data_IF_977028300386
#
_entry.id   IF_977028300386
#
_cell.length_a   1.000
_cell.length_b   1.000
_cell.length_c   1.000
_cell.angle_alpha   90.00
_cell.angle_beta   90.00
_cell.angle_gamma   90.00
#
_symmetry.space_group_name_H-M   'P 1'
#
loop_
_entity.id
_entity.type
_entity.pdbx_description
1 polymer ?
2 non-polymer ?
3 non-polymer ?
4 water ?
#
# COMPACT_ATOMS: atom_id res chain seq x y z
N UNK A 29 6.69 -33.67 16.88
CA UNK A 29 7.26 -32.97 15.72
C UNK A 29 7.43 -31.46 15.95
N UNK A 30 8.65 -30.97 15.79
CA UNK A 30 8.99 -29.60 16.14
C UNK A 30 8.20 -28.54 15.38
N UNK A 31 8.78 -27.36 15.24
CA UNK A 31 8.07 -26.27 14.57
C UNK A 31 8.23 -26.33 13.06
N UNK A 32 7.32 -25.67 12.38
CA UNK A 32 7.34 -25.67 10.92
C UNK A 32 8.44 -24.76 10.40
N UNK A 33 8.87 -25.03 9.17
CA UNK A 33 9.86 -24.21 8.48
C UNK A 33 9.47 -24.07 7.03
N UNK A 34 9.81 -22.91 6.47
CA UNK A 34 9.47 -22.53 5.11
C UNK A 34 10.71 -21.86 4.55
N UNK A 35 11.36 -22.52 3.61
CA UNK A 35 12.56 -21.97 2.97
C UNK A 35 13.60 -21.63 4.05
N UNK A 36 14.03 -22.68 4.76
CA UNK A 36 15.02 -22.55 5.82
C UNK A 36 14.66 -21.60 6.95
N UNK A 37 13.51 -20.93 6.83
CA UNK A 37 13.02 -20.02 7.85
C UNK A 37 12.07 -20.75 8.79
N UNK A 38 12.38 -20.76 10.08
CA UNK A 38 11.44 -21.32 11.04
C UNK A 38 10.17 -20.48 11.05
N UNK A 39 9.05 -21.14 11.26
CA UNK A 39 7.72 -20.53 11.24
C UNK A 39 6.97 -21.18 12.40
N UNK A 40 7.06 -20.57 13.58
CA UNK A 40 6.68 -21.26 14.80
C UNK A 40 5.23 -20.91 15.16
N UNK A 41 4.31 -21.43 14.34
CA UNK A 41 2.90 -21.06 14.42
C UNK A 41 1.99 -22.24 14.71
N UNK A 42 2.52 -23.46 14.85
CA UNK A 42 1.73 -24.59 15.26
C UNK A 42 1.41 -24.47 16.74
N UNK A 43 0.54 -25.35 17.26
CA UNK A 43 -0.13 -26.47 16.59
C UNK A 43 -1.32 -26.02 15.75
N UNK A 44 -1.83 -24.81 15.97
CA UNK A 44 -3.08 -24.39 15.32
C UNK A 44 -2.92 -24.20 13.82
N UNK A 45 -1.78 -23.67 13.37
CA UNK A 45 -1.56 -23.37 11.96
C UNK A 45 -0.48 -24.31 11.41
N UNK A 46 -0.80 -25.00 10.32
CA UNK A 46 0.09 -26.02 9.77
C UNK A 46 -0.05 -25.98 8.25
N UNK A 47 0.61 -26.93 7.57
CA UNK A 47 0.55 -27.04 6.11
C UNK A 47 0.90 -25.71 5.45
N UNK A 48 2.07 -25.19 5.80
CA UNK A 48 2.48 -23.87 5.34
C UNK A 48 2.88 -23.89 3.86
N UNK A 49 2.68 -22.75 3.20
CA UNK A 49 3.07 -22.53 1.81
C UNK A 49 3.65 -21.13 1.65
N UNK A 50 4.81 -21.03 1.01
CA UNK A 50 5.40 -19.73 0.74
C UNK A 50 4.44 -18.86 -0.08
N UNK A 51 4.48 -17.56 0.17
CA UNK A 51 3.70 -16.58 -0.56
C UNK A 51 4.60 -15.45 -1.05
N UNK A 52 5.40 -14.89 -0.15
CA UNK A 52 6.26 -13.79 -0.49
C UNK A 52 7.05 -13.35 0.73
N UNK A 53 7.93 -12.36 0.53
CA UNK A 53 8.74 -11.85 1.63
C UNK A 53 9.13 -10.40 1.38
N UNK A 54 9.26 -9.65 2.47
CA UNK A 54 9.75 -8.31 2.45
C UNK A 54 11.14 -8.20 3.04
N UNK A 55 11.51 -6.96 3.40
CA UNK A 55 12.85 -6.69 3.93
C UNK A 55 13.09 -7.39 5.26
N UNK A 56 12.11 -7.38 6.17
CA UNK A 56 12.29 -8.02 7.48
C UNK A 56 11.11 -8.95 7.82
N UNK A 57 10.57 -9.65 6.84
CA UNK A 57 9.43 -10.52 7.10
C UNK A 57 9.13 -11.41 5.91
N UNK A 58 8.35 -12.45 6.19
CA UNK A 58 7.93 -13.43 5.22
C UNK A 58 6.44 -13.69 5.40
N UNK A 59 5.78 -14.03 4.29
CA UNK A 59 4.35 -14.32 4.28
C UNK A 59 4.13 -15.72 3.74
N UNK A 60 3.32 -16.50 4.46
CA UNK A 60 2.89 -17.83 4.03
C UNK A 60 1.39 -17.95 4.21
N UNK A 61 0.82 -18.91 3.50
CA UNK A 61 -0.51 -19.43 3.85
C UNK A 61 -0.34 -20.59 4.79
N UNK A 62 -1.39 -20.87 5.55
CA UNK A 62 -1.39 -22.00 6.47
C UNK A 62 -2.81 -22.50 6.64
N UNK A 63 -2.93 -23.73 7.15
CA UNK A 63 -4.23 -24.29 7.50
C UNK A 63 -4.51 -23.99 8.98
N UNK A 64 -5.62 -23.29 9.24
CA UNK A 64 -6.11 -23.00 10.59
C UNK A 64 -7.02 -24.14 11.04
N UNK A 65 -6.48 -25.04 11.89
CA UNK A 65 -7.26 -26.21 12.33
C UNK A 65 -8.39 -25.86 13.28
N UNK A 66 -8.67 -24.59 13.58
CA UNK A 66 -9.83 -24.22 14.39
C UNK A 66 -11.00 -23.80 13.51
N UNK A 67 -10.77 -22.85 12.61
CA UNK A 67 -11.81 -22.35 11.72
C UNK A 67 -11.85 -23.10 10.41
N UNK A 68 -11.05 -24.16 10.28
CA UNK A 68 -11.09 -25.09 9.16
C UNK A 68 -10.96 -24.35 7.82
N UNK A 69 -10.15 -23.29 7.81
CA UNK A 69 -9.87 -22.54 6.59
C UNK A 69 -8.36 -22.35 6.48
N UNK A 70 -7.93 -21.98 5.27
CA UNK A 70 -6.57 -21.50 5.09
C UNK A 70 -6.49 -20.00 5.39
N UNK A 71 -5.38 -19.58 6.00
CA UNK A 71 -5.17 -18.19 6.37
C UNK A 71 -3.81 -17.72 5.85
N UNK A 72 -3.60 -16.40 5.90
CA UNK A 72 -2.30 -15.81 5.62
C UNK A 72 -1.60 -15.47 6.94
N UNK A 73 -0.30 -15.73 6.99
CA UNK A 73 0.51 -15.43 8.16
C UNK A 73 1.74 -14.64 7.71
N UNK A 74 1.90 -13.43 8.24
CA UNK A 74 3.11 -12.65 8.02
C UNK A 74 4.00 -12.75 9.25
N UNK A 75 5.17 -13.35 9.08
CA UNK A 75 6.21 -13.33 10.08
C UNK A 75 6.99 -12.03 9.96
N UNK A 76 7.19 -11.35 11.09
CA UNK A 76 7.88 -10.06 11.14
C UNK A 76 8.97 -10.18 12.19
N UNK A 77 10.21 -9.82 11.80
CA UNK A 77 11.38 -9.88 12.70
C UNK A 77 12.06 -8.52 12.76
N UNK A 78 11.52 -7.59 13.54
CA UNK A 78 11.91 -6.19 13.37
C UNK A 78 12.85 -5.64 14.42
N UNK A 79 13.13 -6.40 15.48
CA UNK A 79 13.59 -5.81 16.75
C UNK A 79 15.04 -5.33 16.72
N UNK A 80 15.81 -5.70 15.71
CA UNK A 80 17.17 -5.18 15.58
C UNK A 80 17.18 -3.67 15.26
N UNK A 81 16.13 -3.14 14.65
CA UNK A 81 16.15 -1.78 14.12
C UNK A 81 14.96 -0.98 14.63
N UNK A 82 15.25 0.19 15.22
CA UNK A 82 14.22 1.10 15.71
C UNK A 82 13.18 1.41 14.64
N UNK A 83 13.60 1.56 13.38
CA UNK A 83 12.64 1.87 12.32
C UNK A 83 11.66 0.72 12.10
N UNK A 84 12.18 -0.51 12.01
CA UNK A 84 11.31 -1.66 11.86
C UNK A 84 10.35 -1.74 13.02
N UNK A 85 10.81 -1.44 14.23
CA UNK A 85 9.95 -1.50 15.42
C UNK A 85 8.81 -0.49 15.32
N UNK A 86 9.09 0.73 14.85
CA UNK A 86 8.02 1.72 14.68
C UNK A 86 6.98 1.27 13.67
N UNK A 87 7.43 0.77 12.50
CA UNK A 87 6.50 0.36 11.45
C UNK A 87 5.66 -0.82 11.89
N UNK A 88 6.27 -1.77 12.60
CA UNK A 88 5.53 -2.93 13.10
C UNK A 88 4.46 -2.51 14.09
N UNK A 89 4.82 -1.66 15.06
CA UNK A 89 3.83 -1.16 16.00
C UNK A 89 2.75 -0.38 15.28
N UNK A 90 3.14 0.46 14.31
CA UNK A 90 2.15 1.20 13.54
C UNK A 90 1.24 0.26 12.77
N UNK A 91 1.82 -0.69 12.03
CA UNK A 91 1.00 -1.64 11.27
C UNK A 91 -0.04 -2.29 12.18
N UNK A 92 0.39 -2.80 13.33
CA UNK A 92 -0.52 -3.53 14.21
C UNK A 92 -1.62 -2.62 14.74
N UNK A 93 -1.25 -1.44 15.24
CA UNK A 93 -2.25 -0.57 15.86
C UNK A 93 -3.28 -0.07 14.84
N UNK A 94 -2.83 0.31 13.65
CA UNK A 94 -3.76 0.76 12.62
C UNK A 94 -4.69 -0.37 12.19
N UNK A 95 -4.12 -1.52 11.84
CA UNK A 95 -4.96 -2.61 11.33
C UNK A 95 -5.93 -3.12 12.39
N UNK A 96 -5.53 -3.10 13.67
CA UNK A 96 -6.49 -3.49 14.69
C UNK A 96 -7.58 -2.44 14.89
N UNK A 97 -7.36 -1.19 14.48
CA UNK A 97 -8.41 -0.20 14.68
C UNK A 97 -9.34 -0.10 13.48
N UNK A 98 -8.76 -0.18 12.29
CA UNK A 98 -9.53 -0.10 11.06
C UNK A 98 -10.45 -1.30 10.92
N UNK A 99 -11.63 -1.05 10.36
CA UNK A 99 -12.57 -2.13 10.11
C UNK A 99 -13.29 -1.80 8.79
N UNK A 100 -12.75 -2.29 7.68
CA UNK A 100 -13.27 -1.93 6.36
C UNK A 100 -13.14 -3.10 5.40
N UNK A 101 -14.14 -3.28 4.56
CA UNK A 101 -14.17 -4.43 3.66
C UNK A 101 -12.99 -4.44 2.70
N UNK A 102 -12.44 -3.27 2.33
CA UNK A 102 -11.39 -3.22 1.34
C UNK A 102 -10.02 -3.10 1.98
N UNK A 103 -9.91 -3.39 3.27
CA UNK A 103 -8.68 -3.26 4.01
C UNK A 103 -8.47 -4.55 4.79
N UNK A 104 -7.27 -5.13 4.64
CA UNK A 104 -6.94 -6.36 5.35
C UNK A 104 -7.01 -6.12 6.86
N UNK A 105 -7.51 -7.11 7.60
CA UNK A 105 -7.59 -7.04 9.04
C UNK A 105 -6.53 -7.92 9.70
N UNK A 106 -6.60 -7.99 11.02
CA UNK A 106 -5.76 -8.89 11.81
C UNK A 106 -6.67 -9.77 12.65
N UNK A 107 -6.54 -11.08 12.48
CA UNK A 107 -7.38 -12.05 13.19
C UNK A 107 -6.72 -12.58 14.44
N UNK A 108 -5.40 -12.70 14.42
CA UNK A 108 -4.64 -13.34 15.48
C UNK A 108 -3.21 -12.81 15.39
N UNK A 109 -2.52 -12.82 16.52
CA UNK A 109 -1.10 -12.51 16.59
C UNK A 109 -0.41 -13.50 17.51
N UNK A 110 0.68 -14.10 17.03
CA UNK A 110 1.48 -15.06 17.77
C UNK A 110 2.84 -14.43 18.09
N UNK A 111 3.24 -14.53 19.35
CA UNK A 111 4.62 -14.22 19.71
C UNK A 111 4.94 -14.93 21.03
N UNK A 112 6.23 -14.90 21.40
CA UNK A 112 6.74 -15.69 22.51
C UNK A 112 6.11 -15.25 23.84
N UNK A 113 6.04 -16.12 24.83
CA UNK A 113 5.34 -15.75 26.07
C UNK A 113 6.08 -14.71 26.91
N UNK A 114 7.39 -14.49 26.68
CA UNK A 114 8.16 -13.49 27.42
C UNK A 114 8.88 -12.55 26.45
N UNK A 115 8.99 -11.28 26.85
CA UNK A 115 9.64 -10.28 25.99
C UNK A 115 11.06 -10.69 25.66
N UNK A 116 11.78 -11.28 26.62
CA UNK A 116 13.11 -11.80 26.30
C UNK A 116 13.09 -12.80 25.17
N UNK A 117 12.02 -13.61 25.08
CA UNK A 117 11.97 -14.64 24.06
C UNK A 117 11.48 -14.13 22.71
N UNK A 118 10.81 -12.98 22.68
CA UNK A 118 10.17 -12.49 21.47
C UNK A 118 11.22 -12.01 20.48
N UNK A 119 11.49 -12.82 19.46
CA UNK A 119 12.31 -12.42 18.33
C UNK A 119 11.48 -12.12 17.09
N UNK A 120 10.30 -12.73 16.99
CA UNK A 120 9.46 -12.64 15.81
C UNK A 120 8.05 -12.31 16.25
N UNK A 121 7.30 -11.67 15.37
CA UNK A 121 5.86 -11.53 15.55
C UNK A 121 5.17 -12.06 14.30
N UNK A 122 4.15 -12.90 14.50
CA UNK A 122 3.38 -13.46 13.40
C UNK A 122 2.00 -12.84 13.43
N UNK A 123 1.62 -12.20 12.33
CA UNK A 123 0.29 -11.63 12.18
C UNK A 123 -0.54 -12.53 11.25
N UNK A 124 -1.73 -12.92 11.71
CA UNK A 124 -2.62 -13.80 10.95
C UNK A 124 -3.72 -12.97 10.34
N UNK A 125 -3.99 -13.20 9.06
CA UNK A 125 -5.00 -12.41 8.37
C UNK A 125 -5.71 -13.30 7.35
N UNK A 126 -6.84 -12.79 6.87
CA UNK A 126 -7.60 -13.50 5.84
C UNK A 126 -6.71 -13.83 4.66
N UNK A 127 -6.83 -15.04 4.13
CA UNK A 127 -6.07 -15.44 2.96
C UNK A 127 -6.83 -15.03 1.72
N UNK A 128 -6.12 -14.37 0.81
CA UNK A 128 -6.69 -13.96 -0.46
C UNK A 128 -6.07 -14.78 -1.58
N UNK A 129 -6.75 -14.76 -2.73
CA UNK A 129 -6.37 -15.66 -3.82
C UNK A 129 -5.05 -15.23 -4.46
N UNK A 130 -4.89 -13.94 -4.71
CA UNK A 130 -3.71 -13.48 -5.44
C UNK A 130 -3.54 -11.98 -5.19
N UNK A 131 -2.52 -11.39 -5.82
CA UNK A 131 -2.37 -9.94 -5.78
C UNK A 131 -2.42 -9.37 -7.20
N UNK A 132 -2.61 -8.06 -7.28
CA UNK A 132 -2.78 -7.47 -8.60
C UNK A 132 -1.50 -7.59 -9.42
N UNK A 133 -0.35 -7.61 -8.75
CA UNK A 133 0.90 -7.83 -9.47
C UNK A 133 0.81 -9.09 -10.33
N UNK A 134 0.54 -10.24 -9.70
CA UNK A 134 0.53 -11.50 -10.43
C UNK A 134 -0.59 -11.53 -11.46
N UNK A 135 -1.76 -11.00 -11.09
CA UNK A 135 -2.87 -10.95 -12.04
C UNK A 135 -2.45 -10.24 -13.32
N UNK A 136 -1.83 -9.07 -13.20
CA UNK A 136 -1.40 -8.32 -14.37
C UNK A 136 -0.22 -8.98 -15.10
N UNK A 137 0.46 -9.94 -14.50
CA UNK A 137 1.49 -10.67 -15.25
C UNK A 137 0.88 -11.68 -16.21
N UNK A 138 -0.39 -12.07 -16.02
CA UNK A 138 -0.95 -13.18 -16.77
C UNK A 138 -2.33 -12.93 -17.36
N UNK A 139 -2.97 -11.81 -17.05
CA UNK A 139 -4.35 -11.63 -17.46
C UNK A 139 -4.58 -10.22 -17.99
N UNK A 140 -5.45 -10.15 -19.00
CA UNK A 140 -5.92 -8.90 -19.58
C UNK A 140 -7.24 -8.55 -18.93
N UNK A 141 -7.33 -7.34 -18.38
CA UNK A 141 -8.51 -6.91 -17.64
C UNK A 141 -9.48 -6.18 -18.57
N UNK A 142 -10.72 -6.62 -18.59
CA UNK A 142 -11.79 -5.88 -19.25
C UNK A 142 -11.95 -4.51 -18.64
N UNK A 143 -12.48 -3.56 -19.43
CA UNK A 143 -12.75 -2.24 -18.88
C UNK A 143 -13.58 -2.34 -17.61
N UNK A 144 -14.49 -3.31 -17.55
CA UNK A 144 -15.34 -3.49 -16.38
C UNK A 144 -14.54 -3.86 -15.15
N UNK A 145 -13.58 -4.77 -15.27
CA UNK A 145 -12.83 -5.17 -14.10
C UNK A 145 -11.92 -4.05 -13.64
N UNK A 146 -11.27 -3.37 -14.59
CA UNK A 146 -10.44 -2.21 -14.27
C UNK A 146 -11.25 -1.19 -13.49
N UNK A 147 -12.46 -0.92 -13.95
CA UNK A 147 -13.36 0.01 -13.26
C UNK A 147 -13.65 -0.48 -11.84
N UNK A 148 -13.96 -1.77 -11.70
CA UNK A 148 -14.40 -2.31 -10.41
C UNK A 148 -13.26 -2.37 -9.40
N UNK A 149 -12.08 -2.82 -9.85
CA UNK A 149 -10.90 -2.77 -9.01
C UNK A 149 -10.55 -1.34 -8.61
N UNK A 150 -10.58 -0.39 -9.58
CA UNK A 150 -10.26 0.98 -9.22
C UNK A 150 -11.23 1.50 -8.17
N UNK A 151 -12.52 1.19 -8.34
CA UNK A 151 -13.49 1.64 -7.35
C UNK A 151 -13.09 1.13 -5.97
N UNK A 152 -12.73 -0.14 -5.86
CA UNK A 152 -12.48 -0.70 -4.54
C UNK A 152 -11.22 -0.09 -3.92
N UNK A 153 -10.15 0.01 -4.70
CA UNK A 153 -8.94 0.68 -4.21
C UNK A 153 -9.31 2.02 -3.59
N UNK A 154 -10.00 2.85 -4.36
CA UNK A 154 -10.34 4.19 -3.88
C UNK A 154 -11.33 4.15 -2.73
N UNK A 155 -12.23 3.17 -2.72
CA UNK A 155 -13.19 3.05 -1.62
C UNK A 155 -12.49 2.72 -0.31
N UNK A 156 -11.54 1.78 -0.35
CA UNK A 156 -10.67 1.57 0.79
C UNK A 156 -9.89 2.82 1.15
N UNK A 157 -9.32 3.49 0.13
CA UNK A 157 -8.45 4.63 0.40
C UNK A 157 -9.25 5.79 0.97
N UNK A 158 -10.54 5.87 0.64
CA UNK A 158 -11.40 6.87 1.26
C UNK A 158 -11.51 6.63 2.76
N UNK A 159 -11.77 5.39 3.17
CA UNK A 159 -11.76 5.09 4.59
C UNK A 159 -10.42 5.46 5.22
N UNK A 160 -9.31 5.01 4.59
CA UNK A 160 -7.97 5.28 5.12
C UNK A 160 -7.75 6.78 5.33
N UNK A 161 -7.91 7.56 4.26
CA UNK A 161 -7.62 8.99 4.34
C UNK A 161 -8.61 9.70 5.25
N UNK A 162 -9.85 9.17 5.34
CA UNK A 162 -10.83 9.76 6.23
C UNK A 162 -10.37 9.68 7.69
N UNK A 163 -9.52 8.72 8.01
CA UNK A 163 -8.96 8.57 9.34
C UNK A 163 -7.68 9.37 9.50
N UNK A 164 -7.33 10.19 8.52
CA UNK A 164 -6.10 10.97 8.50
C UNK A 164 -4.85 10.12 8.47
N UNK A 165 -4.92 8.95 7.82
CA UNK A 165 -3.79 8.06 7.64
C UNK A 165 -3.42 8.01 6.16
N UNK A 166 -2.13 7.89 5.89
CA UNK A 166 -1.59 7.68 4.55
C UNK A 166 -1.00 6.28 4.45
N UNK A 167 -1.27 5.59 3.35
CA UNK A 167 -0.65 4.28 3.15
C UNK A 167 0.82 4.45 2.78
N UNK A 168 1.10 5.25 1.76
CA UNK A 168 2.42 5.65 1.32
C UNK A 168 3.14 4.61 0.48
N UNK A 169 2.62 3.41 0.30
CA UNK A 169 3.35 2.45 -0.52
C UNK A 169 2.39 1.59 -1.33
N UNK A 170 1.30 2.19 -1.80
CA UNK A 170 0.38 1.44 -2.64
C UNK A 170 1.11 0.94 -3.89
N UNK A 171 0.85 -0.33 -4.25
CA UNK A 171 1.45 -0.91 -5.44
C UNK A 171 0.70 -2.20 -5.77
N UNK A 172 0.85 -2.74 -6.98
CA UNK A 172 0.07 -3.94 -7.32
C UNK A 172 0.35 -5.11 -6.40
N UNK A 173 1.55 -5.21 -5.82
CA UNK A 173 1.85 -6.38 -5.01
C UNK A 173 1.27 -6.29 -3.60
N UNK A 174 0.58 -5.20 -3.23
CA UNK A 174 -0.10 -5.22 -1.94
C UNK A 174 -1.58 -4.84 -2.11
N UNK A 175 -2.10 -5.07 -3.31
CA UNK A 175 -3.53 -5.06 -3.58
C UNK A 175 -3.94 -6.50 -3.81
N UNK A 176 -4.67 -7.07 -2.86
CA UNK A 176 -5.06 -8.47 -2.88
C UNK A 176 -6.43 -8.64 -3.50
N UNK A 177 -6.58 -9.76 -4.24
CA UNK A 177 -7.81 -10.10 -4.94
C UNK A 177 -8.32 -11.48 -4.53
N UNK A 178 -9.65 -11.60 -4.51
CA UNK A 178 -10.34 -12.84 -4.27
C UNK A 178 -10.88 -13.44 -5.56
N UNK A 179 -11.35 -14.68 -5.44
CA UNK A 179 -12.00 -15.34 -6.56
C UNK A 179 -13.12 -14.45 -7.12
N UNK A 180 -13.99 -13.92 -6.23
CA UNK A 180 -15.16 -13.14 -6.60
C UNK A 180 -14.84 -11.68 -6.95
N UNK A 181 -13.59 -11.37 -7.27
CA UNK A 181 -13.16 -10.03 -7.67
C UNK A 181 -13.13 -9.02 -6.53
N UNK A 182 -13.29 -9.45 -5.28
CA UNK A 182 -13.13 -8.54 -4.16
C UNK A 182 -11.66 -8.22 -3.96
N UNK A 183 -11.41 -6.97 -3.57
CA UNK A 183 -10.06 -6.44 -3.43
C UNK A 183 -9.84 -5.96 -2.00
N UNK A 184 -8.65 -6.21 -1.49
CA UNK A 184 -8.23 -5.67 -0.20
C UNK A 184 -6.84 -5.06 -0.28
N UNK A 185 -6.67 -3.90 0.35
CA UNK A 185 -5.36 -3.26 0.49
C UNK A 185 -4.65 -3.85 1.69
N UNK A 186 -3.38 -4.18 1.54
CA UNK A 186 -2.61 -4.67 2.69
C UNK A 186 -1.24 -4.00 2.84
N UNK A 187 -0.46 -4.49 3.79
CA UNK A 187 0.84 -3.95 4.20
C UNK A 187 0.79 -2.48 4.59
N UNK A 188 0.46 -2.21 5.85
CA UNK A 188 0.45 -0.86 6.39
C UNK A 188 1.69 -0.54 7.20
N UNK A 189 2.80 -1.23 6.95
CA UNK A 189 4.01 -0.96 7.70
C UNK A 189 4.52 0.45 7.54
N UNK A 190 4.35 1.03 6.36
CA UNK A 190 4.78 2.41 6.09
C UNK A 190 3.69 3.44 6.33
N UNK A 191 2.51 3.05 6.79
CA UNK A 191 1.45 4.03 6.96
C UNK A 191 1.79 5.01 8.06
N UNK A 192 1.24 6.22 7.97
CA UNK A 192 1.49 7.30 8.91
C UNK A 192 0.31 8.23 8.94
N UNK A 193 0.17 8.96 10.05
CA UNK A 193 -0.85 9.98 10.13
C UNK A 193 -0.36 11.22 9.39
N UNK A 194 -1.29 12.02 8.89
CA UNK A 194 -0.96 13.14 8.02
C UNK A 194 -0.84 14.45 8.78
N UNK A 210 8.91 -1.69 -5.77
CA UNK A 210 9.91 -0.74 -6.23
C UNK A 210 9.63 0.70 -5.79
N UNK A 211 10.19 1.62 -6.58
CA UNK A 211 9.89 3.04 -6.50
C UNK A 211 9.03 3.51 -7.67
N UNK A 212 8.45 2.59 -8.44
CA UNK A 212 7.74 2.98 -9.65
C UNK A 212 6.45 3.74 -9.37
N UNK A 213 5.97 3.71 -8.13
CA UNK A 213 4.69 4.31 -7.77
C UNK A 213 4.86 5.52 -6.86
N UNK A 214 6.10 5.94 -6.61
CA UNK A 214 6.34 7.11 -5.76
C UNK A 214 5.94 8.37 -6.50
N UNK A 215 5.15 9.22 -5.86
CA UNK A 215 4.86 10.54 -6.39
C UNK A 215 6.17 11.29 -6.63
N UNK A 216 6.18 12.27 -7.55
CA UNK A 216 7.41 13.05 -7.76
C UNK A 216 7.78 13.96 -6.59
N UNK A 217 6.82 14.53 -5.86
CA UNK A 217 7.18 15.30 -4.65
C UNK A 217 8.14 14.54 -3.76
N UNK A 218 7.99 13.21 -3.67
CA UNK A 218 8.77 12.44 -2.70
C UNK A 218 10.21 12.32 -3.14
N UNK A 219 10.44 12.27 -4.45
CA UNK A 219 11.79 12.19 -5.00
C UNK A 219 12.56 13.51 -4.88
N UNK A 220 12.06 14.42 -4.05
CA UNK A 220 12.87 15.46 -3.43
C UNK A 220 12.75 15.35 -1.92
N UNK A 221 11.57 15.55 -1.36
CA UNK A 221 11.34 15.46 0.06
C UNK A 221 12.30 16.38 0.82
N UNK A 224 7.91 15.22 2.83
CA UNK A 224 6.57 15.75 2.59
C UNK A 224 5.54 14.72 2.16
N UNK A 225 5.05 13.92 3.11
CA UNK A 225 4.07 12.87 2.84
C UNK A 225 2.66 13.41 3.10
N UNK A 226 1.92 13.70 2.03
CA UNK A 226 0.52 14.12 2.12
C UNK A 226 -0.37 13.10 1.41
N UNK A 227 -1.69 13.29 1.57
CA UNK A 227 -2.65 12.35 1.02
C UNK A 227 -2.50 12.18 -0.49
N UNK A 228 -1.97 13.19 -1.18
CA UNK A 228 -1.90 13.14 -2.63
C UNK A 228 -0.84 12.17 -3.15
N UNK A 229 0.12 11.77 -2.30
CA UNK A 229 1.08 10.78 -2.77
C UNK A 229 0.39 9.45 -2.98
N UNK A 230 -0.68 9.17 -2.21
CA UNK A 230 -1.45 7.95 -2.40
C UNK A 230 -2.22 7.99 -3.73
N UNK A 231 -2.79 9.16 -4.07
CA UNK A 231 -3.51 9.25 -5.33
C UNK A 231 -2.54 9.05 -6.50
N UNK A 232 -1.33 9.60 -6.39
CA UNK A 232 -0.34 9.35 -7.45
C UNK A 232 -0.17 7.84 -7.65
N UNK A 233 0.07 7.11 -6.57
CA UNK A 233 0.25 5.66 -6.66
C UNK A 233 -0.92 5.00 -7.35
N UNK A 234 -2.15 5.39 -6.98
CA UNK A 234 -3.33 4.79 -7.59
C UNK A 234 -3.39 5.13 -9.08
N UNK A 235 -3.01 6.37 -9.44
CA UNK A 235 -2.89 6.69 -10.85
C UNK A 235 -1.97 5.73 -11.59
N UNK A 236 -0.77 5.52 -11.04
CA UNK A 236 0.16 4.59 -11.68
C UNK A 236 -0.43 3.20 -11.78
N UNK A 237 -1.21 2.81 -10.77
CA UNK A 237 -1.80 1.46 -10.80
C UNK A 237 -2.85 1.39 -11.90
N UNK A 238 -3.66 2.44 -12.05
CA UNK A 238 -4.63 2.51 -13.12
C UNK A 238 -3.97 2.31 -14.49
N UNK A 239 -2.94 3.13 -14.77
CA UNK A 239 -2.19 3.02 -16.02
C UNK A 239 -1.75 1.59 -16.26
N UNK A 240 -1.20 0.96 -15.23
CA UNK A 240 -0.69 -0.40 -15.39
C UNK A 240 -1.83 -1.37 -15.69
N UNK A 241 -3.00 -1.19 -15.07
CA UNK A 241 -4.15 -2.03 -15.39
C UNK A 241 -4.62 -1.83 -16.84
N UNK A 242 -4.43 -0.62 -17.38
CA UNK A 242 -4.85 -0.30 -18.75
C UNK A 242 -3.95 -0.93 -19.80
N UNK A 243 -2.69 -1.20 -19.44
CA UNK A 243 -1.69 -1.64 -20.41
C UNK A 243 -0.91 -2.87 -20.00
N UNK A 244 -0.96 -3.28 -18.73
CA UNK A 244 -0.21 -4.43 -18.22
C UNK A 244 1.28 -4.16 -18.08
N UNK A 245 1.71 -2.90 -18.13
CA UNK A 245 3.12 -2.53 -17.99
C UNK A 245 3.23 -1.27 -17.14
N UNK A 246 4.25 -1.17 -16.28
CA UNK A 246 4.39 0.03 -15.46
C UNK A 246 4.46 1.25 -16.36
N UNK A 247 3.85 2.34 -15.91
CA UNK A 247 3.90 3.54 -16.73
C UNK A 247 5.20 4.32 -16.53
N UNK A 248 5.78 4.31 -15.33
CA UNK A 248 7.01 5.06 -15.03
C UNK A 248 8.08 4.12 -14.46
N UNK A 249 8.68 3.27 -15.29
CA UNK A 249 9.55 2.17 -14.79
C UNK A 249 11.03 2.56 -14.75
N UNK A 250 11.36 3.54 -13.91
CA UNK A 250 12.73 3.99 -13.83
C UNK A 250 13.63 3.04 -13.05
N UNK A 251 14.86 2.91 -13.55
CA UNK A 251 15.89 2.12 -12.87
C UNK A 251 16.38 2.81 -11.61
N UNK A 252 16.24 4.13 -11.54
CA UNK A 252 16.58 4.92 -10.37
C UNK A 252 15.77 6.20 -10.43
N UNK A 253 15.91 7.04 -9.41
CA UNK A 253 15.02 8.17 -9.26
C UNK A 253 15.23 9.19 -10.38
N UNK A 254 16.48 9.44 -10.76
CA UNK A 254 16.75 10.28 -11.93
C UNK A 254 16.03 9.75 -13.15
N UNK A 255 16.09 8.44 -13.38
CA UNK A 255 15.49 7.80 -14.54
C UNK A 255 13.96 7.74 -14.43
N UNK A 256 13.43 7.73 -13.20
CA UNK A 256 11.99 7.83 -13.01
C UNK A 256 11.48 9.22 -13.36
N UNK A 257 12.18 10.25 -12.87
CA UNK A 257 11.83 11.61 -13.25
C UNK A 257 11.80 11.76 -14.76
N UNK A 258 12.75 11.16 -15.47
CA UNK A 258 12.75 11.32 -16.93
C UNK A 258 11.54 10.63 -17.55
N UNK A 259 11.17 9.45 -17.06
CA UNK A 259 9.96 8.79 -17.53
C UNK A 259 8.74 9.69 -17.30
N UNK A 260 8.58 10.19 -16.06
CA UNK A 260 7.45 11.07 -15.76
C UNK A 260 7.42 12.25 -16.73
N UNK A 261 8.51 13.04 -16.79
CA UNK A 261 8.53 14.17 -17.70
C UNK A 261 8.31 13.73 -19.16
N UNK A 262 8.75 12.52 -19.51
CA UNK A 262 8.55 12.03 -20.88
C UNK A 262 7.10 11.90 -21.31
N UNK A 263 6.16 11.89 -20.37
CA UNK A 263 4.74 11.83 -20.66
C UNK A 263 4.02 13.11 -20.27
N UNK A 264 4.32 13.65 -19.08
CA UNK A 264 3.69 14.88 -18.61
C UNK A 264 4.25 16.12 -19.30
N UNK A 265 5.45 16.05 -19.85
CA UNK A 265 6.14 17.22 -20.38
C UNK A 265 6.85 17.99 -19.29
N UNK A 266 7.65 18.97 -19.70
CA UNK A 266 8.41 19.74 -18.73
C UNK A 266 7.47 20.39 -17.73
N UNK A 267 7.79 20.39 -16.45
CA UNK A 267 6.94 21.07 -15.49
C UNK A 267 6.92 22.56 -15.74
N UNK A 268 5.76 23.17 -15.49
CA UNK A 268 5.64 24.61 -15.48
C UNK A 268 6.45 25.20 -14.33
N UNK A 269 6.53 26.54 -14.32
CA UNK A 269 7.18 27.23 -13.22
C UNK A 269 6.38 27.06 -11.93
N UNK A 270 5.05 27.22 -11.99
CA UNK A 270 4.22 26.92 -10.84
C UNK A 270 4.50 25.51 -10.30
N UNK A 271 4.61 24.53 -11.21
CA UNK A 271 4.89 23.16 -10.77
C UNK A 271 6.28 23.06 -10.16
N UNK A 272 7.24 23.80 -10.72
CA UNK A 272 8.59 23.80 -10.20
C UNK A 272 8.66 24.40 -8.80
N UNK A 273 7.73 25.29 -8.46
CA UNK A 273 7.70 25.83 -7.11
C UNK A 273 7.24 24.79 -6.08
N UNK A 274 6.72 23.64 -6.51
CA UNK A 274 6.38 22.56 -5.57
C UNK A 274 7.57 21.70 -5.19
N UNK A 275 8.66 21.76 -5.97
CA UNK A 275 9.80 20.86 -5.82
C UNK A 275 10.78 21.54 -4.85
N UNK A 276 10.71 21.16 -3.57
CA UNK A 276 11.45 21.88 -2.55
C UNK A 276 12.94 21.58 -2.65
N UNK A 277 13.32 20.33 -2.94
CA UNK A 277 14.71 19.93 -2.83
C UNK A 277 15.59 20.57 -3.91
N UNK A 278 16.77 21.02 -3.49
CA UNK A 278 17.64 21.86 -4.32
C UNK A 278 18.35 21.07 -5.42
N UNK A 279 18.89 19.89 -5.09
CA UNK A 279 19.48 19.05 -6.13
C UNK A 279 18.45 18.68 -7.18
N UNK A 280 17.23 18.34 -6.74
CA UNK A 280 16.18 17.98 -7.69
C UNK A 280 15.81 19.17 -8.55
N UNK A 281 15.52 20.32 -7.91
CA UNK A 281 15.17 21.51 -8.66
C UNK A 281 16.23 21.84 -9.70
N UNK A 282 17.50 21.88 -9.27
CA UNK A 282 18.59 22.14 -10.21
C UNK A 282 18.58 21.14 -11.37
N UNK A 283 18.42 19.84 -11.06
CA UNK A 283 18.38 18.82 -12.10
C UNK A 283 17.28 19.10 -13.10
N UNK A 284 16.07 19.31 -12.61
CA UNK A 284 14.95 19.61 -13.49
C UNK A 284 15.26 20.84 -14.35
N UNK A 285 15.90 21.86 -13.78
CA UNK A 285 16.19 23.03 -14.59
C UNK A 285 17.28 22.78 -15.63
N UNK A 286 18.03 21.68 -15.51
CA UNK A 286 19.11 21.38 -16.44
C UNK A 286 18.66 20.60 -17.67
N UNK A 287 17.43 20.13 -17.67
CA UNK A 287 16.99 19.19 -18.69
C UNK A 287 16.48 19.95 -19.91
N UNK A 288 16.61 19.36 -21.09
CA UNK A 288 15.95 19.97 -22.25
C UNK A 288 14.45 19.92 -22.07
N UNK A 289 13.76 20.78 -22.82
CA UNK A 289 12.30 20.78 -22.80
C UNK A 289 11.76 19.43 -23.26
N UNK A 290 10.62 19.03 -22.71
CA UNK A 290 9.91 17.82 -23.11
C UNK A 290 8.45 18.17 -23.34
N UNK A 291 7.89 17.64 -24.43
CA UNK A 291 6.50 17.91 -24.78
C UNK A 291 5.60 16.93 -24.03
N UNK A 292 4.39 17.38 -23.70
CA UNK A 292 3.39 16.48 -23.10
C UNK A 292 2.84 15.53 -24.16
N UNK A 293 2.86 14.24 -23.86
CA UNK A 293 2.29 13.20 -24.72
C UNK A 293 0.83 12.98 -24.30
N UNK A 294 -0.14 13.10 -25.20
CA UNK A 294 -1.54 12.93 -24.80
C UNK A 294 -1.81 11.50 -24.34
N UNK A 295 -2.74 11.36 -23.39
CA UNK A 295 -2.96 10.05 -22.80
C UNK A 295 -3.47 9.03 -23.82
N UNK A 296 -4.32 9.45 -24.76
CA UNK A 296 -4.86 8.48 -25.71
C UNK A 296 -3.84 8.02 -26.75
N UNK A 297 -2.69 8.69 -26.83
CA UNK A 297 -1.59 8.12 -27.61
C UNK A 297 -0.90 6.99 -26.86
N UNK A 298 -0.84 7.05 -25.52
CA UNK A 298 -0.28 5.95 -24.74
C UNK A 298 -1.25 4.81 -24.57
N UNK A 299 -2.54 5.10 -24.48
CA UNK A 299 -3.58 4.10 -24.21
C UNK A 299 -4.64 4.24 -25.28
N UNK A 300 -4.30 3.95 -26.53
CA UNK A 300 -5.21 4.25 -27.63
C UNK A 300 -6.54 3.52 -27.55
N UNK A 301 -6.65 2.41 -26.80
CA UNK A 301 -7.92 1.70 -26.71
C UNK A 301 -8.57 1.75 -25.33
N UNK A 302 -8.20 2.70 -24.48
CA UNK A 302 -8.84 2.83 -23.18
C UNK A 302 -10.08 3.74 -23.23
N UNK A 303 -11.05 3.43 -22.36
CA UNK A 303 -12.19 4.29 -22.09
C UNK A 303 -11.77 5.74 -21.87
N UNK A 304 -12.46 6.67 -22.56
CA UNK A 304 -12.16 8.10 -22.44
C UNK A 304 -12.28 8.59 -21.00
N UNK A 305 -13.33 8.18 -20.29
CA UNK A 305 -13.45 8.60 -18.90
C UNK A 305 -12.28 8.09 -18.08
N UNK A 306 -11.90 6.82 -18.27
CA UNK A 306 -10.75 6.28 -17.56
C UNK A 306 -9.53 7.15 -17.77
N UNK A 307 -9.32 7.60 -19.02
CA UNK A 307 -8.17 8.44 -19.32
C UNK A 307 -8.31 9.82 -18.69
N UNK A 308 -9.52 10.38 -18.67
CA UNK A 308 -9.72 11.69 -18.06
C UNK A 308 -9.39 11.64 -16.56
N UNK A 309 -9.77 10.56 -15.88
CA UNK A 309 -9.45 10.42 -14.47
C UNK A 309 -7.94 10.22 -14.28
N UNK A 310 -7.36 9.30 -15.05
CA UNK A 310 -5.91 9.09 -15.00
C UNK A 310 -5.18 10.42 -15.13
N UNK A 311 -5.67 11.29 -16.01
CA UNK A 311 -5.01 12.57 -16.19
C UNK A 311 -5.01 13.36 -14.90
N UNK A 312 -6.11 13.33 -14.17
CA UNK A 312 -6.25 14.13 -12.96
C UNK A 312 -5.51 13.50 -11.77
N UNK A 313 -5.38 12.18 -11.74
CA UNK A 313 -4.58 11.51 -10.71
C UNK A 313 -3.08 11.72 -10.92
N UNK A 314 -2.61 11.55 -12.15
CA UNK A 314 -1.19 11.71 -12.48
C UNK A 314 -0.89 13.14 -12.91
N UNK A 315 -1.12 14.07 -11.98
CA UNK A 315 -0.83 15.48 -12.17
C UNK A 315 0.42 15.84 -11.38
N UNK A 316 1.36 16.52 -12.04
CA UNK A 316 2.67 16.75 -11.43
C UNK A 316 2.54 17.46 -10.09
N UNK A 317 1.75 18.53 -10.04
CA UNK A 317 1.60 19.36 -8.85
C UNK A 317 0.63 18.73 -7.85
N UNK A 318 1.10 18.27 -6.68
CA UNK A 318 0.15 17.67 -5.72
C UNK A 318 -1.01 18.56 -5.37
N UNK A 319 -0.83 19.88 -5.39
CA UNK A 319 -1.93 20.76 -4.99
C UNK A 319 -3.09 20.69 -5.99
N UNK A 320 -2.81 20.40 -7.26
CA UNK A 320 -3.86 20.28 -8.27
C UNK A 320 -4.27 18.84 -8.54
N UNK A 321 -3.60 17.87 -7.92
CA UNK A 321 -3.96 16.47 -8.11
C UNK A 321 -5.31 16.18 -7.45
N UNK A 322 -6.10 15.31 -8.09
CA UNK A 322 -7.46 15.05 -7.61
C UNK A 322 -7.42 14.37 -6.24
N UNK A 323 -8.53 14.50 -5.51
CA UNK A 323 -8.65 13.91 -4.17
C UNK A 323 -9.60 12.72 -4.22
N UNK A 324 -9.60 11.90 -3.15
CA UNK A 324 -10.17 10.56 -3.26
C UNK A 324 -11.68 10.60 -3.48
N UNK A 325 -12.37 11.55 -2.86
CA UNK A 325 -13.82 11.60 -3.05
C UNK A 325 -14.17 12.04 -4.48
N UNK A 326 -13.46 13.04 -4.98
CA UNK A 326 -13.70 13.50 -6.34
C UNK A 326 -13.34 12.42 -7.36
N UNK A 327 -12.27 11.66 -7.10
CA UNK A 327 -12.00 10.50 -7.94
C UNK A 327 -13.19 9.54 -7.92
N UNK A 328 -13.69 9.20 -6.72
CA UNK A 328 -14.80 8.25 -6.64
C UNK A 328 -16.03 8.78 -7.36
N UNK A 329 -16.22 10.09 -7.39
CA UNK A 329 -17.37 10.69 -8.03
C UNK A 329 -17.14 11.00 -9.50
N UNK A 330 -15.98 10.64 -10.04
CA UNK A 330 -15.69 10.87 -11.44
C UNK A 330 -16.62 10.01 -12.32
N UNK A 331 -17.03 10.52 -13.49
CA UNK A 331 -17.94 9.73 -14.35
C UNK A 331 -17.46 8.32 -14.65
N UNK A 332 -16.15 8.12 -14.86
CA UNK A 332 -15.67 6.78 -15.11
C UNK A 332 -16.16 5.78 -14.07
N UNK A 333 -16.34 6.21 -12.82
CA UNK A 333 -16.72 5.32 -11.74
C UNK A 333 -18.22 5.35 -11.41
N UNK A 334 -19.03 5.94 -12.29
CA UNK A 334 -20.43 6.14 -11.96
C UNK A 334 -21.16 4.81 -11.74
N UNK A 335 -20.72 3.75 -12.40
CA UNK A 335 -21.38 2.46 -12.24
C UNK A 335 -21.25 1.91 -10.82
N UNK A 336 -20.32 2.42 -10.02
CA UNK A 336 -20.11 1.81 -8.71
C UNK A 336 -20.19 2.82 -7.58
N UNK A 337 -19.87 4.08 -7.86
CA UNK A 337 -19.95 5.13 -6.85
C UNK A 337 -21.25 5.00 -6.08
N UNK A 338 -21.15 4.85 -4.77
CA UNK A 338 -22.33 4.73 -3.92
C UNK A 338 -22.02 5.29 -2.55
N UNK A 339 -22.10 6.62 -2.40
CA UNK A 339 -21.72 7.23 -1.13
C UNK A 339 -22.54 6.76 0.04
N UNK A 340 -23.74 6.22 -0.19
CA UNK A 340 -24.51 5.75 0.95
C UNK A 340 -23.94 4.48 1.57
N UNK A 341 -23.02 3.79 0.89
CA UNK A 341 -22.39 2.55 1.36
C UNK A 341 -20.87 2.64 1.20
N UNK A 342 -20.29 3.75 1.62
CA UNK A 342 -18.84 3.96 1.52
C UNK A 342 -18.40 4.51 2.87
N UNK A 343 -18.18 3.64 3.84
CA UNK A 343 -17.95 4.07 5.21
C UNK A 343 -16.68 4.91 5.35
N UNK A 344 -16.71 5.81 6.33
CA UNK A 344 -15.55 6.56 6.74
C UNK A 344 -15.29 6.26 8.21
N UNK A 345 -14.10 6.64 8.66
CA UNK A 345 -13.73 6.41 10.04
C UNK A 345 -14.50 7.35 10.96
N UNK A 346 -14.82 6.87 12.15
CA UNK A 346 -15.57 7.66 13.11
C UNK A 346 -14.79 8.91 13.54
N UNK A 347 -13.46 8.79 13.65
CA UNK A 347 -12.64 9.90 14.11
C UNK A 347 -11.23 9.74 13.54
N UNK A 348 -10.45 10.82 13.51
CA UNK A 348 -9.05 10.72 13.07
C UNK A 348 -8.24 9.83 13.98
N UNK A 349 -7.46 8.95 13.37
CA UNK A 349 -6.52 8.12 14.12
C UNK A 349 -5.41 9.02 14.67
N UNK A 350 -5.02 8.78 15.92
CA UNK A 350 -3.97 9.56 16.57
C UNK A 350 -3.13 8.64 17.44
N UNK A 351 -1.81 8.67 17.25
CA UNK A 351 -0.91 8.01 18.17
C UNK A 351 -0.70 8.89 19.39
N UNK A 352 -0.85 8.32 20.57
CA UNK A 352 -0.63 9.12 21.77
C UNK A 352 0.84 9.17 22.20
N UNK A 353 1.72 8.41 21.53
CA UNK A 353 3.13 8.44 21.85
C UNK A 353 3.93 8.85 20.61
N UNK A 354 5.14 9.37 20.85
CA UNK A 354 6.02 9.79 19.77
C UNK A 354 6.90 8.60 19.40
N UNK A 355 6.43 7.79 18.45
CA UNK A 355 7.15 6.56 18.14
C UNK A 355 8.55 6.85 17.62
N UNK A 356 8.67 7.87 16.76
CA UNK A 356 9.96 8.23 16.18
C UNK A 356 11.01 8.44 17.26
N UNK A 357 10.61 9.03 18.39
CA UNK A 357 11.53 9.34 19.46
C UNK A 357 11.94 8.14 20.29
N UNK A 358 11.21 7.00 20.19
CA UNK A 358 11.39 5.97 21.22
C UNK A 358 12.53 5.02 20.88
N UNK A 359 13.38 4.66 21.84
CA UNK A 359 14.44 3.69 21.58
C UNK A 359 13.82 2.35 21.25
N UNK A 360 14.54 1.54 20.45
CA UNK A 360 13.98 0.29 19.97
C UNK A 360 13.59 -0.65 21.12
N UNK A 361 14.20 -0.47 22.30
CA UNK A 361 13.80 -1.27 23.46
C UNK A 361 12.41 -0.88 23.96
N UNK A 362 12.14 0.43 24.04
CA UNK A 362 10.80 0.86 24.42
C UNK A 362 9.76 0.32 23.44
N UNK A 363 10.02 0.50 22.15
CA UNK A 363 9.07 0.07 21.13
C UNK A 363 8.73 -1.41 21.34
N UNK A 364 9.75 -2.24 21.52
CA UNK A 364 9.53 -3.67 21.70
C UNK A 364 8.59 -3.96 22.88
N UNK A 365 8.68 -3.16 23.95
CA UNK A 365 7.74 -3.31 25.07
C UNK A 365 6.33 -2.95 24.65
N UNK A 366 6.19 -1.86 23.90
CA UNK A 366 4.86 -1.50 23.42
C UNK A 366 4.32 -2.59 22.51
N UNK A 367 5.21 -3.23 21.75
CA UNK A 367 4.74 -4.29 20.87
C UNK A 367 4.34 -5.50 21.70
N UNK A 368 5.11 -5.82 22.74
CA UNK A 368 4.67 -6.83 23.70
C UNK A 368 3.30 -6.50 24.25
N UNK A 369 3.12 -5.26 24.73
CA UNK A 369 1.83 -4.85 25.26
C UNK A 369 0.70 -5.04 24.26
N UNK A 370 0.85 -4.48 23.04
CA UNK A 370 -0.25 -4.45 22.09
C UNK A 370 -0.72 -5.85 21.72
N UNK A 371 0.20 -6.82 21.70
CA UNK A 371 -0.11 -8.17 21.29
C UNK A 371 -0.57 -9.06 22.45
N UNK A 372 -0.53 -8.53 23.68
CA UNK A 372 -0.98 -9.29 24.84
C UNK A 372 -2.36 -9.88 24.61
N UNK A 373 -3.30 -9.05 24.13
CA UNK A 373 -4.71 -9.43 24.10
C UNK A 373 -4.97 -10.68 23.26
N UNK A 374 -4.03 -11.13 22.44
CA UNK A 374 -4.19 -12.35 21.67
C UNK A 374 -3.52 -13.54 22.32
N UNK A 375 -2.86 -13.34 23.45
CA UNK A 375 -2.11 -14.40 24.10
C UNK A 375 -3.03 -15.20 25.02
N UNK A 376 -2.92 -16.52 25.07
CA UNK A 376 -3.87 -17.31 25.87
C UNK A 376 -3.85 -16.89 27.34
N UNK A 377 -5.04 -16.82 27.92
CA UNK A 377 -5.19 -16.52 29.32
C UNK A 377 -5.26 -15.05 29.63
N UNK A 378 -5.36 -14.21 28.62
CA UNK A 378 -5.33 -12.77 28.79
C UNK A 378 -6.37 -12.31 29.82
X LIG B 1 -2.66 -13.06 0.39
X LIG B 1 -2.85 -13.89 -0.78
X LIG B 1 -1.92 -13.97 -1.89
X LIG B 1 -0.26 -13.12 -3.39
X LIG B 1 -1.09 -15.36 -3.67
X LIG B 1 1.08 -17.36 -4.96
X LIG B 1 0.39 -17.34 -2.71
X LIG B 1 2.19 -8.12 2.78
X LIG B 1 5.30 -7.94 1.62
X LIG B 1 1.38 -9.21 2.14
X LIG B 1 0.15 -9.80 2.42
X LIG B 1 -0.19 -10.80 1.53
X LIG B 1 0.72 -11.00 0.48
X LIG B 1 -1.38 -11.55 1.56
X LIG B 1 -2.35 -11.56 2.57
X LIG B 1 -3.47 -12.37 2.40
X LIG B 1 -1.09 -12.92 -2.31
X LIG B 1 -0.26 -14.33 -4.09
X LIG B 1 -1.92 -15.16 -2.58
X LIG B 1 -1.15 -16.73 -4.38
X LIG B 1 5.48 -8.47 0.19
X LIG B 1 4.25 -6.79 -0.68
X LIG B 1 3.96 -6.26 0.74
X LIG B 1 -3.59 -13.09 1.31
X LIG B 1 -1.57 -12.31 0.51
X LIG B 1 -0.04 -17.61 -4.06
X LIG B 1 3.26 -7.90 1.81
X LIG B 1 4.19 -7.13 1.82
X LIG B 1 1.99 -7.63 3.83
X LIG B 1 5.45 -7.46 -0.77
X LIG B 1 2.03 -9.86 0.71
X LIG B 1 -2.30 -10.67 4.11
X LIG B 1 -3.69 -14.43 -0.83
X LIG B 1 0.41 -12.33 -3.70
X LIG B 1 1.65 -18.27 -5.07
X LIG B 1 1.71 -16.57 -4.54
X LIG B 1 0.69 -17.04 -5.92
X LIG B 1 -0.48 -17.23 -2.07
X LIG B 1 0.98 -16.42 -2.70
X LIG B 1 1.01 -18.16 -2.36
X LIG B 1 5.22 -8.78 2.28
X LIG B 1 6.17 -7.35 1.87
X LIG B 1 -0.48 -9.50 3.25
X LIG B 1 0.63 -11.72 -0.31
X LIG B 1 -4.24 -12.40 3.15
X LIG B 1 -1.11 -11.97 -1.78
X LIG B 1 0.39 -14.46 -4.95
X LIG B 1 -2.58 -15.96 -2.27
X LIG B 1 -2.08 -17.22 -4.10
X LIG B 1 -1.15 -16.56 -5.45
X LIG B 1 4.69 -9.18 -0.02
X LIG B 1 6.44 -8.97 0.13
X LIG B 1 4.27 -5.95 -1.36
X LIG B 1 3.45 -7.46 -0.96
X LIG B 1 4.59 -5.39 0.89
X LIG B 1 2.92 -5.96 0.77
X LIG B 1 3.21 -8.48 1.00
X LIG C 1 5.67 -5.46 7.04
X LIG C 1 5.97 -5.10 8.36
X LIG C 1 6.52 -6.65 6.59
X LIG C 1 6.21 -6.80 5.23
X LIG C 1 8.01 -6.48 6.84
X LIG C 1 8.72 -6.61 5.63
X LIG C 1 5.84 -4.72 6.43
X LIG C 1 4.74 -5.69 6.95
X LIG C 1 5.76 -5.76 8.86
X LIG C 1 6.28 -7.41 7.14
X LIG C 1 6.30 -6.05 4.86
X LIG C 1 8.30 -7.14 7.49
X LIG C 1 8.16 -5.61 7.24
X LIG C 1 8.92 -7.43 5.52
X LIG D 1 17.18 1.60 13.63
X LIG D 1 17.13 1.96 12.28
X LIG D 1 18.62 1.68 14.10
X LIG D 1 18.70 2.49 15.26
X LIG D 1 19.16 0.30 14.43
X LIG D 1 19.10 0.16 15.84
X LIG D 1 16.85 0.69 13.77
X LIG D 1 16.63 2.18 14.17
X LIG D 1 17.66 1.46 11.85
X LIG D 1 19.11 2.06 13.36
X LIG D 1 18.45 2.02 15.92
X LIG D 1 20.07 0.23 14.11
X LIG D 1 18.64 -0.38 13.98
X LIG D 1 19.78 0.52 16.19
#
# INVERSE_FOLDING_TARGET
MGSSHHHHHHSSGLVPRGSHMAAAAAAGAGPEMVRGQVFDVGPRYTNLSYIGEGAYGMVCSAYDNVNKVRVAIKKISPFEHQTYCQRTLREIKILLRFRHENIIGINDIIRAPTIEQMKDVYIVQDLMETDLYKLLKTQHLSNDHICYFLYQILRGLKYIHSANVLHRDLKPSNLLLNTTCDLKICDFGLARVADPDHDHTGFLTEYVATRWYRAPEIMLNSKGYTKSIDIWSVGCILAEMLSNRPIFPGKHYLDQLNHILGILGSPSQEDLNCIINLKARNYLLSLPHKNKVPWNRLFPNADSKALDLLDKMLTFNPHKRIEVEQALAHPYLEQYYDPSDEPIAEAPFKFDMELDDLPKEKLKELIFEETARFQPGYRS
A1EKR C10 N12 C13 C15 C17 C21 C22 C24 C28 C01 C02 C03 C04 C06 C07 C08 C14 C16 C18 C19 C29 C31 C32 N09 N11 N20 N26 N27 O25 O30 S05 CL23 H121 H151 H213 H212 H211 H221 H223 H222 H282 H281 H021 H041 H081 H141 H161 H181 H191 H192 H292 H291 H312 H311 H322 H321 H261
GOL C1 O1 C2 O2 C3 O3 H11 H12 HO1 H2 HO2 H31 H32 HO3
GOL C1 O1 C2 O2 C3 O3 H11 H12 HO1 H2 HO2 H31 H32 HO3
#
